data_IF_331487057812
#
_entry.id   IF_331487057812
#
_cell.length_a   1.000
_cell.length_b   1.000
_cell.length_c   1.000
_cell.angle_alpha   90.00
_cell.angle_beta   90.00
_cell.angle_gamma   90.00
#
_symmetry.space_group_name_H-M   'P 1'
#
loop_
_entity.id
_entity.type
_entity.pdbx_description
1 polymer ?
#
# COMPACT_ATOMS: atom_id res chain seq x y z
N UNK A 1 -39.83 -25.70 4.05
CA UNK A 1 -38.73 -24.44 4.57
C UNK A 1 -38.07 -24.29 3.14
N UNK A 2 -38.15 -22.15 2.86
CA UNK A 2 -37.21 -22.18 1.96
C UNK A 2 -35.71 -22.37 2.26
N UNK A 3 -34.75 -23.40 1.99
CA UNK A 3 -33.40 -23.65 2.66
C UNK A 3 -32.64 -22.08 1.27
N UNK A 4 -32.25 -21.34 2.28
CA UNK A 4 -31.66 -20.10 1.78
C UNK A 4 -30.05 -21.01 1.56
N UNK A 5 -29.39 -20.61 0.49
CA UNK A 5 -27.81 -21.00 0.62
C UNK A 5 -26.93 -20.12 1.08
N UNK A 6 -27.19 -20.11 2.25
CA UNK A 6 -26.46 -18.99 3.11
C UNK A 6 -25.28 -18.51 2.75
N UNK A 7 -24.53 -19.91 2.89
CA UNK A 7 -22.75 -19.75 2.79
C UNK A 7 -22.40 -19.92 1.12
N UNK A 8 -23.35 -19.86 -0.06
CA UNK A 8 -22.69 -19.67 -1.13
C UNK A 8 -22.54 -18.24 -1.38
N UNK A 9 -20.85 -18.02 -1.93
CA UNK A 9 -20.53 -17.07 -1.98
C UNK A 9 -20.23 -17.15 -3.71
N UNK A 10 -20.63 -15.12 -4.64
CA UNK A 10 -20.59 -15.51 -5.78
C UNK A 10 -19.04 -15.26 -6.22
N UNK A 11 -18.20 -16.26 -6.40
CA UNK A 11 -16.02 -16.50 -6.41
C UNK A 11 -15.64 -15.44 -7.07
N UNK A 12 -16.86 -15.34 -8.79
CA UNK A 12 -16.33 -14.48 -9.46
C UNK A 12 -16.65 -13.02 -9.81
N UNK A 13 -17.27 -12.54 -8.77
CA UNK A 13 -18.39 -11.75 -9.27
C UNK A 13 -17.78 -10.23 -8.88
N UNK A 14 -18.41 -8.98 -10.08
CA UNK A 14 -17.24 -8.09 -10.12
C UNK A 14 -16.22 -7.85 -10.59
N UNK A 15 -15.62 -8.95 -10.60
CA UNK A 15 -14.26 -9.22 -11.67
C UNK A 15 -14.24 -9.69 -13.16
N UNK A 16 -15.06 -10.33 -13.25
CA UNK A 16 -16.05 -10.40 -14.57
C UNK A 16 -16.27 -9.23 -15.53
N UNK A 17 -16.35 -8.72 -16.54
CA UNK A 17 -16.23 -7.99 -17.31
C UNK A 17 -17.00 -8.06 -18.11
N UNK A 18 -18.47 -6.81 -18.56
CA UNK A 18 -19.23 -7.40 -19.70
C UNK A 18 -18.64 -6.88 -20.69
N UNK A 19 -18.40 -7.09 -21.95
CA UNK A 19 -17.53 -6.65 -23.05
C UNK A 19 -18.12 -5.86 -23.60
N UNK A 20 -19.93 -5.78 -23.40
CA UNK A 20 -20.46 -4.66 -24.30
C UNK A 20 -20.71 -3.41 -23.53
N UNK A 21 -20.46 -3.20 -21.99
CA UNK A 21 -21.01 -1.93 -21.24
C UNK A 21 -19.68 -2.11 -20.14
N UNK A 22 -18.69 -2.83 -20.12
CA UNK A 22 -17.61 -2.89 -19.40
C UNK A 22 -17.89 -3.24 -17.56
N UNK A 23 -18.70 -3.43 -17.24
CA UNK A 23 -19.72 -3.27 -16.08
C UNK A 23 -19.35 -4.98 -15.65
N UNK A 24 -19.03 -4.68 -13.92
CA UNK A 24 -18.70 -5.89 -13.55
C UNK A 24 -20.04 -6.50 -13.27
N UNK A 25 -19.91 -7.97 -13.50
CA UNK A 25 -21.06 -9.17 -13.93
C UNK A 25 -21.46 -9.33 -12.23
N UNK A 26 -22.57 -9.59 -11.70
CA UNK A 26 -23.41 -10.35 -10.79
C UNK A 26 -23.77 -11.63 -10.62
N UNK A 27 -23.55 -11.81 -9.61
CA UNK A 27 -24.28 -13.59 -9.50
C UNK A 27 -25.82 -13.42 -9.24
N UNK A 28 -26.04 -14.91 -9.36
CA UNK A 28 -27.75 -14.74 -9.69
C UNK A 28 -28.11 -16.72 -9.08
N UNK A 29 -29.02 -16.37 -8.50
CA UNK A 29 -29.69 -17.72 -7.87
C UNK A 29 -31.13 -18.48 -8.80
N UNK A 30 -30.87 -19.12 -9.75
CA UNK A 30 -31.91 -20.02 -10.18
C UNK A 30 -32.82 -21.04 -9.36
N UNK A 31 -33.78 -21.03 -8.79
CA UNK A 31 -34.34 -22.07 -7.88
C UNK A 31 -35.25 -22.73 -8.10
N UNK A 32 -35.51 -23.98 -8.56
CA UNK A 32 -35.89 -25.29 -9.32
C UNK A 32 -36.59 -25.86 -8.47
N UNK A 33 -38.13 -25.66 -8.04
CA UNK A 33 -38.66 -26.77 -6.97
C UNK A 33 -39.17 -28.05 -7.76
N UNK A 34 -38.72 -29.08 -7.03
CA UNK A 34 -39.42 -30.58 -7.66
C UNK A 34 -40.56 -30.81 -6.86
N UNK A 35 -41.91 -30.71 -7.09
CA UNK A 35 -42.96 -31.12 -6.70
C UNK A 35 -43.21 -32.48 -6.00
N UNK A 36 -42.63 -33.49 -6.82
CA UNK A 36 -42.38 -35.15 -5.98
C UNK A 36 -41.89 -34.94 -5.43
N UNK A 37 -40.55 -34.60 -5.04
CA UNK A 37 -39.46 -34.93 -3.50
C UNK A 37 -39.49 -33.53 -3.14
N UNK A 38 -40.51 -32.56 -2.97
CA UNK A 38 -40.56 -31.29 -2.51
C UNK A 38 -38.89 -30.94 -2.05
N UNK A 39 -38.27 -30.99 -2.98
CA UNK A 39 -36.69 -30.96 -2.83
C UNK A 39 -36.25 -29.00 -3.45
N UNK A 40 -35.20 -28.48 -3.26
CA UNK A 40 -35.45 -27.09 -3.79
C UNK A 40 -33.99 -27.25 -4.21
N UNK A 41 -33.79 -27.14 -5.72
CA UNK A 41 -32.21 -27.38 -6.59
C UNK A 41 -32.17 -25.93 -6.63
N UNK A 42 -30.77 -25.30 -6.32
CA UNK A 42 -30.52 -24.28 -6.57
C UNK A 42 -29.44 -24.00 -7.83
N UNK A 43 -29.15 -23.42 -8.60
CA UNK A 43 -27.86 -23.12 -9.78
C UNK A 43 -27.65 -21.82 -9.87
N UNK A 44 -26.31 -21.53 -9.75
CA UNK A 44 -25.74 -20.08 -10.06
C UNK A 44 -25.19 -19.77 -10.99
N UNK A 45 -25.57 -18.32 -11.23
CA UNK A 45 -24.78 -17.85 -12.74
C UNK A 45 -24.49 -16.33 -12.72
N UNK A 46 -23.65 -16.12 -13.47
CA UNK A 46 -23.21 -14.93 -13.67
C UNK A 46 -23.85 -14.21 -14.69
N UNK A 47 -24.31 -13.07 -14.71
CA UNK A 47 -24.87 -12.42 -15.49
C UNK A 47 -24.76 -10.72 -15.53
N UNK A 48 -24.87 -10.35 -16.99
CA UNK A 48 -24.55 -8.24 -16.65
C UNK A 48 -26.18 -7.91 -15.82
N UNK A 49 -25.96 -7.23 -15.14
CA UNK A 49 -27.42 -6.08 -14.43
C UNK A 49 -27.25 -5.10 -15.12
N UNK A 50 -26.80 -4.29 -15.33
CA UNK A 50 -26.20 -2.90 -16.36
C UNK A 50 -27.12 -3.42 -17.02
N UNK A 51 -28.26 -2.06 -17.49
CA UNK A 51 -29.30 -1.79 -18.34
C UNK A 51 -28.89 -0.63 -18.84
N UNK A 52 -27.39 -0.46 -19.07
CA UNK A 52 -26.94 1.06 -19.90
C UNK A 52 -25.48 0.74 -20.04
N UNK A 53 -25.46 1.65 -21.11
CA UNK A 53 -23.88 1.35 -21.61
C UNK A 53 -23.09 2.66 -21.04
N UNK A 54 -22.07 3.18 -21.41
CA UNK A 54 -21.18 4.25 -20.84
C UNK A 54 -21.65 5.13 -21.73
N UNK A 55 -22.10 4.89 -23.19
CA UNK A 55 -22.88 6.06 -23.94
C UNK A 55 -23.99 6.27 -23.75
N UNK A 56 -24.57 5.47 -22.58
CA UNK A 56 -26.46 5.89 -22.09
C UNK A 56 -27.63 4.78 -22.67
N UNK A 57 -27.20 4.36 -24.23
CA UNK A 57 -27.36 2.90 -24.42
C UNK A 57 -28.14 2.30 -23.81
N UNK A 58 -29.25 1.02 -24.08
CA UNK A 58 -29.41 0.32 -23.29
C UNK A 58 -28.50 -1.38 -23.82
N UNK A 59 -28.04 -1.85 -22.53
CA UNK A 59 -27.01 -2.69 -22.52
C UNK A 59 -27.73 -4.15 -22.72
N UNK A 60 -27.62 -4.98 -23.95
CA UNK A 60 -28.31 -6.17 -24.24
C UNK A 60 -27.34 -7.77 -24.33
N UNK A 61 -26.24 -7.38 -23.44
CA UNK A 61 -25.38 -8.18 -23.23
C UNK A 61 -26.16 -9.27 -22.50
N UNK A 62 -26.66 -10.52 -22.48
CA UNK A 62 -27.60 -11.25 -21.79
C UNK A 62 -27.11 -13.01 -21.58
N UNK A 63 -25.77 -12.99 -21.76
CA UNK A 63 -25.48 -13.94 -21.19
C UNK A 63 -25.63 -14.80 -19.81
N UNK A 64 -26.48 -15.87 -19.60
CA UNK A 64 -26.05 -16.65 -18.96
C UNK A 64 -25.28 -17.98 -18.46
N UNK A 65 -23.75 -17.32 -17.70
CA UNK A 65 -22.82 -18.07 -17.41
C UNK A 65 -22.79 -18.98 -16.01
N UNK A 66 -23.28 -20.18 -16.05
CA UNK A 66 -22.93 -21.04 -15.07
C UNK A 66 -21.65 -21.18 -14.59
N UNK A 67 -21.85 -20.79 -12.87
CA UNK A 67 -20.68 -20.35 -12.37
C UNK A 67 -20.21 -21.50 -11.68
N UNK A 68 -20.33 -23.01 -11.84
CA UNK A 68 -19.68 -23.81 -11.79
C UNK A 68 -18.80 -24.11 -12.28
N UNK A 69 -19.14 -24.66 -14.11
CA UNK A 69 -18.82 -24.08 -15.47
C UNK A 69 -17.50 -23.06 -15.26
N UNK A 70 -18.14 -21.95 -15.32
CA UNK A 70 -17.49 -20.96 -15.72
C UNK A 70 -15.85 -20.84 -14.70
N UNK A 71 -16.18 -20.72 -13.17
CA UNK A 71 -15.51 -21.10 -12.38
C UNK A 71 -14.42 -22.51 -12.02
N UNK A 72 -14.93 -23.43 -12.66
CA UNK A 72 -13.83 -24.69 -13.53
C UNK A 72 -12.80 -24.09 -14.56
N UNK A 73 -13.32 -23.63 -15.87
CA UNK A 73 -12.63 -22.47 -16.79
C UNK A 73 -11.81 -21.83 -15.94
N UNK A 74 -12.29 -20.84 -15.65
CA UNK A 74 -10.87 -19.63 -14.86
C UNK A 74 -9.78 -20.70 -13.76
N UNK A 75 -10.23 -21.46 -13.41
CA UNK A 75 -9.48 -22.31 -12.18
C UNK A 75 -8.15 -23.34 -13.44
N UNK A 76 -9.05 -24.14 -14.46
CA UNK A 76 -8.17 -24.22 -15.36
C UNK A 76 -7.20 -23.76 -15.81
N UNK A 77 -7.53 -22.19 -16.47
CA UNK A 77 -6.58 -21.52 -17.12
C UNK A 77 -5.51 -21.40 -16.10
N UNK A 78 -5.38 -21.15 -14.10
CA UNK A 78 -4.86 -20.65 -13.52
C UNK A 78 -3.97 -21.95 -13.49
N UNK A 79 -3.93 -22.87 -13.29
CA UNK A 79 -3.76 -24.29 -13.35
C UNK A 79 -2.60 -24.51 -14.13
N UNK A 80 -3.19 -24.53 -15.57
CA UNK A 80 -2.12 -24.16 -16.56
C UNK A 80 -1.66 -23.43 -16.77
N UNK A 81 -1.99 -22.33 -16.41
CA UNK A 81 -0.11 -21.61 -16.15
C UNK A 81 1.02 -21.56 -15.23
N UNK A 82 0.07 -21.45 -13.64
CA UNK A 82 0.74 -22.22 -12.82
C UNK A 82 2.14 -23.72 -13.15
N UNK A 83 1.53 -24.67 -14.42
CA UNK A 83 2.64 -25.84 -14.43
C UNK A 83 3.13 -25.32 -15.42
N UNK A 84 3.02 -23.92 -15.95
CA UNK A 84 3.87 -24.00 -17.16
C UNK A 84 5.24 -23.68 -16.90
N UNK A 85 6.67 -24.29 -17.00
CA UNK A 85 8.13 -24.15 -16.27
C UNK A 85 8.44 -22.73 -16.26
N UNK A 86 8.29 -22.23 -17.37
CA UNK A 86 9.16 -20.80 -17.14
C UNK A 86 7.94 -19.54 -16.04
N UNK A 87 7.02 -20.00 -16.54
CA UNK A 87 6.41 -19.51 -14.96
C UNK A 87 6.69 -19.41 -13.53
N UNK A 88 6.81 -20.91 -13.36
CA UNK A 88 7.33 -21.47 -12.24
C UNK A 88 8.48 -21.35 -11.87
N UNK A 89 9.33 -20.76 -13.29
CA UNK A 89 10.67 -20.12 -12.65
C UNK A 89 10.65 -19.22 -12.56
N UNK A 90 9.93 -17.80 -13.13
CA UNK A 90 10.22 -16.65 -12.87
C UNK A 90 9.20 -16.16 -11.89
N UNK A 91 8.51 -16.89 -11.13
CA UNK A 91 7.97 -17.00 -9.50
C UNK A 91 8.61 -16.82 -8.83
N UNK A 92 10.01 -18.02 -8.85
CA UNK A 92 10.53 -18.60 -8.22
C UNK A 92 11.87 -17.58 -7.86
N UNK A 93 12.14 -17.33 -9.15
CA UNK A 93 13.12 -15.63 -9.05
C UNK A 93 12.76 -14.68 -8.63
N UNK A 94 11.27 -14.26 -8.67
CA UNK A 94 10.77 -13.03 -8.12
C UNK A 94 10.92 -13.38 -6.33
N UNK A 95 10.67 -14.52 -6.06
CA UNK A 95 10.59 -14.43 -4.79
C UNK A 95 11.88 -14.45 -4.08
N UNK A 96 12.45 -14.86 -4.80
CA UNK A 96 14.09 -14.90 -4.78
C UNK A 96 14.91 -13.39 -4.87
N UNK A 97 14.13 -12.36 -5.32
CA UNK A 97 14.59 -11.05 -5.64
C UNK A 97 14.20 -10.07 -4.62
N UNK A 98 15.92 -10.27 -3.77
CA UNK A 98 15.35 -8.92 -2.70
C UNK A 98 15.51 -7.74 -3.20
N UNK A 99 14.46 -7.50 -3.01
CA UNK A 99 14.22 -5.52 -3.42
C UNK A 99 15.33 -5.32 -2.46
N UNK A 100 16.47 -4.90 -3.36
CA UNK A 100 17.13 -3.46 -2.71
C UNK A 100 17.02 -2.81 -1.76
N UNK A 101 16.65 -2.92 -0.82
CA UNK A 101 16.19 -1.61 -0.05
C UNK A 101 17.29 -1.12 1.05
N UNK A 102 18.75 -1.17 0.24
CA UNK A 102 19.84 -0.73 1.61
C UNK A 102 20.16 1.09 1.75
N UNK A 103 19.77 1.40 0.38
CA UNK A 103 19.62 3.04 0.43
C UNK A 103 18.75 3.20 1.12
N UNK A 104 17.77 3.28 1.50
CA UNK A 104 16.38 3.21 2.38
C UNK A 104 17.14 2.99 4.02
N UNK A 105 17.60 2.15 4.22
CA UNK A 105 18.28 2.05 5.40
C UNK A 105 19.56 2.47 5.63
N UNK A 106 20.53 2.79 4.58
CA UNK A 106 21.69 3.55 4.78
C UNK A 106 21.05 5.07 5.21
N UNK A 107 20.05 5.65 4.63
CA UNK A 107 19.55 7.32 4.88
C UNK A 107 19.16 7.02 6.07
N UNK A 108 18.51 5.68 6.46
CA UNK A 108 17.95 5.65 8.19
C UNK A 108 18.91 5.81 8.65
N UNK A 109 20.40 5.09 8.89
CA UNK A 109 21.78 5.38 9.39
C UNK A 109 21.81 6.25 9.73
N UNK A 110 22.10 6.94 8.48
CA UNK A 110 22.74 8.17 8.38
C UNK A 110 22.00 9.59 9.55
N UNK A 111 20.90 9.35 9.31
CA UNK A 111 19.99 11.03 10.26
C UNK A 111 19.69 10.20 11.48
N UNK A 112 19.97 8.74 11.51
CA UNK A 112 20.26 8.34 13.25
C UNK A 112 21.68 8.68 14.17
N UNK A 113 22.78 8.19 13.13
CA UNK A 113 24.21 9.13 13.21
C UNK A 113 23.88 10.89 13.31
N UNK A 114 23.00 11.71 12.84
CA UNK A 114 22.77 13.25 13.34
C UNK A 114 22.68 12.94 14.23
N UNK A 115 21.26 12.61 14.18
CA UNK A 115 20.39 12.66 15.71
C UNK A 115 21.20 12.27 16.71
N UNK A 116 21.46 11.63 16.80
CA UNK A 116 22.72 10.91 17.80
C UNK A 116 23.69 12.26 18.69
N UNK A 117 24.45 12.57 17.44
CA UNK A 117 25.37 14.39 17.41
C UNK A 117 24.40 15.82 18.01
N UNK A 118 23.25 15.27 17.80
CA UNK A 118 22.81 16.70 18.42
C UNK A 118 22.13 16.86 19.05
N UNK A 119 21.55 15.19 19.85
CA UNK A 119 21.52 14.92 21.27
C UNK A 119 22.62 15.34 22.33
N UNK A 120 23.96 14.44 21.64
CA UNK A 120 25.22 14.67 22.68
C UNK A 120 25.53 15.95 22.57
N UNK A 121 25.53 17.36 21.81
CA UNK A 121 25.60 18.63 21.86
C UNK A 121 24.39 19.22 22.52
N UNK A 122 23.02 18.59 22.84
CA UNK A 122 22.46 19.18 23.79
C UNK A 122 22.59 18.91 24.83
N UNK A 123 23.31 17.74 25.38
CA UNK A 123 23.73 17.26 26.81
C UNK A 123 24.21 18.03 27.27
N UNK A 124 25.63 18.41 26.32
CA UNK A 124 26.42 18.90 26.71
C UNK A 124 26.56 20.43 27.02
N UNK A 125 25.84 21.12 26.28
CA UNK A 125 24.75 22.51 26.66
C UNK A 125 24.27 22.63 27.95
N UNK A 126 23.17 21.23 28.04
CA UNK A 126 22.72 21.72 29.51
C UNK A 126 23.61 21.46 30.71
N UNK A 127 24.55 20.69 30.00
CA UNK A 127 25.90 20.79 31.38
C UNK A 127 26.72 21.57 31.81
N UNK A 128 26.93 22.76 30.57
CA UNK A 128 27.20 24.35 30.91
C UNK A 128 26.51 24.61 31.12
N UNK A 129 25.06 24.98 31.05
CA UNK A 129 23.90 25.50 31.85
C UNK A 129 23.84 25.47 33.31
N UNK A 130 24.54 24.28 33.62
CA UNK A 130 24.25 23.72 35.43
C UNK A 130 25.09 24.09 36.25
N UNK A 131 25.87 24.49 35.19
CA UNK A 131 27.30 25.19 36.45
C UNK A 131 27.30 26.41 35.70
N UNK A 132 26.61 27.26 35.23
CA UNK A 132 26.52 28.52 35.29
C UNK A 132 26.36 29.33 36.98
N UNK A 133 27.30 30.32 37.18
CA UNK A 133 27.19 30.88 38.44
C UNK A 133 26.07 32.01 38.32
N UNK A 134 25.56 32.36 39.42
CA UNK A 134 24.30 32.90 39.40
C UNK A 134 24.35 34.37 39.82
N UNK A 135 25.87 34.18 40.61
CA UNK A 135 26.49 35.64 40.71
C UNK A 135 27.53 36.10 39.68
N UNK A 136 27.67 35.59 38.70
CA UNK A 136 28.37 36.59 37.35
C UNK A 136 27.46 37.47 36.99
N UNK A 137 28.23 38.44 36.50
CA UNK A 137 27.97 39.96 36.04
C UNK A 137 27.36 39.72 34.46
N UNK A 138 27.80 38.72 34.60
CA UNK A 138 27.45 38.79 32.79
C UNK A 138 26.26 37.08 32.58
N UNK A 139 25.80 36.70 34.01
CA UNK A 139 24.79 35.76 34.03
C UNK A 139 23.92 35.77 33.15
N UNK A 140 23.27 36.69 33.06
CA UNK A 140 21.47 37.18 31.88
C UNK A 140 22.34 36.49 30.26
N UNK A 141 23.49 37.24 30.14
CA UNK A 141 23.78 37.24 28.85
C UNK A 141 24.08 35.85 28.12
N UNK A 142 25.18 34.83 29.07
CA UNK A 142 26.10 33.57 28.87
C UNK A 142 24.36 32.93 28.98
N UNK A 143 23.41 32.87 30.03
CA UNK A 143 22.25 31.90 29.86
C UNK A 143 21.19 32.03 28.65
N UNK A 144 20.96 33.43 27.96
CA UNK A 144 20.33 33.74 27.16
C UNK A 144 21.41 33.43 25.64
N UNK A 145 22.31 33.23 25.84
CA UNK A 145 23.26 32.74 24.23
C UNK A 145 23.27 31.34 24.71
N UNK A 146 22.91 30.60 25.55
CA UNK A 146 23.17 28.78 25.96
C UNK A 146 21.49 28.31 25.36
N UNK A 147 20.56 29.64 26.07
CA UNK A 147 18.68 29.13 26.13
C UNK A 147 19.03 29.24 24.14
N UNK A 148 19.52 30.30 23.10
CA UNK A 148 19.30 30.11 22.17
C UNK A 148 20.19 28.88 21.39
N UNK A 149 21.03 28.31 22.10
CA UNK A 149 21.58 27.56 21.02
C UNK A 149 20.88 26.87 21.40
N UNK A 150 20.32 26.49 22.67
CA UNK A 150 19.68 25.03 23.04
C UNK A 150 18.38 25.27 22.04
N UNK A 151 17.37 26.05 21.98
CA UNK A 151 16.14 26.21 20.99
C UNK A 151 17.16 25.83 19.41
N UNK A 152 17.85 26.25 19.07
CA UNK A 152 18.56 25.41 17.58
C UNK A 152 18.70 24.11 17.61
N UNK A 153 18.89 23.25 18.52
CA UNK A 153 19.57 22.36 19.01
C UNK A 153 17.80 21.30 18.79
N UNK A 154 16.95 21.92 19.49
CA UNK A 154 15.68 21.55 19.68
C UNK A 154 14.96 21.25 18.25
N UNK A 155 14.74 22.43 17.95
CA UNK A 155 14.90 22.83 16.46
C UNK A 155 15.24 21.72 15.27
N UNK A 156 16.79 21.35 15.62
CA UNK A 156 16.69 20.25 14.48
C UNK A 156 16.87 19.02 15.04
N UNK A 157 16.70 18.75 16.34
CA UNK A 157 15.86 17.39 16.55
C UNK A 157 14.52 16.92 15.86
N UNK A 158 13.62 18.16 16.00
CA UNK A 158 12.15 18.26 15.57
C UNK A 158 12.60 17.66 13.82
N UNK A 159 13.45 18.61 13.06
CA UNK A 159 13.82 18.35 11.58
C UNK A 159 13.83 16.92 11.50
N UNK A 160 15.02 16.55 12.13
CA UNK A 160 15.45 14.52 12.33
C UNK A 160 14.58 13.90 12.56
N UNK A 161 14.21 13.92 13.70
CA UNK A 161 12.55 13.26 13.43
C UNK A 161 11.94 13.13 12.80
N UNK A 162 10.96 14.42 11.58
CA UNK A 162 10.41 14.54 10.83
C UNK A 162 11.04 13.15 10.13
N UNK A 163 11.82 13.63 9.30
CA UNK A 163 12.92 13.06 8.12
C UNK A 163 12.77 11.40 8.75
N UNK A 164 13.32 10.90 9.89
CA UNK A 164 13.31 9.64 10.55
C UNK A 164 11.76 8.88 9.96
N UNK A 165 11.15 9.71 10.61
CA UNK A 165 9.28 9.43 10.48
C UNK A 165 9.14 9.10 9.12
N UNK A 166 9.76 9.79 7.83
CA UNK A 166 9.19 9.90 6.53
C UNK A 166 9.97 8.31 6.29
N UNK A 167 11.08 8.49 6.43
CA UNK A 167 11.81 7.30 6.33
C UNK A 167 11.73 5.76 6.45
N UNK A 168 10.97 5.77 7.80
CA UNK A 168 10.71 4.87 8.46
C UNK A 168 9.21 4.65 7.70
N UNK A 169 8.10 5.39 7.24
CA UNK A 169 6.92 5.07 6.44
C UNK A 169 7.24 4.67 5.02
N UNK A 170 8.51 5.24 4.14
CA UNK A 170 8.93 4.63 3.13
C UNK A 170 9.48 3.00 3.18
N UNK A 171 9.75 2.79 4.27
CA UNK A 171 10.54 1.39 4.55
C UNK A 171 9.44 0.61 5.01
N UNK A 172 8.49 0.67 5.68
CA UNK A 172 7.40 0.13 5.82
C UNK A 172 6.65 -0.03 4.46
N UNK A 173 5.80 0.88 3.86
CA UNK A 173 5.14 0.86 2.37
C UNK A 173 6.08 -0.10 1.58
N UNK A 174 7.32 -0.51 1.46
CA UNK A 174 8.55 -0.95 0.72
C UNK A 174 7.81 -2.39 1.30
N UNK A 175 8.06 -2.96 2.58
CA UNK A 175 8.05 -3.85 3.15
C UNK A 175 6.88 -4.81 2.75
N UNK A 176 5.23 -4.27 3.09
CA UNK A 176 4.31 -4.37 2.94
C UNK A 176 4.25 -4.56 1.51
N UNK A 177 4.08 -3.92 0.55
CA UNK A 177 4.55 -4.54 -0.70
C UNK A 177 4.97 -5.80 -0.99
N UNK A 178 6.19 -5.78 -0.75
CA UNK A 178 6.89 -7.18 -0.66
C UNK A 178 6.35 -8.43 -0.51
N UNK A 179 6.03 -8.28 0.68
CA UNK A 179 5.28 -9.34 1.92
C UNK A 179 4.17 -9.63 0.77
N UNK A 180 3.01 -8.62 0.27
CA UNK A 180 2.00 -9.13 -0.47
C UNK A 180 2.73 -9.83 -1.75
N UNK A 181 3.34 -9.28 -2.51
CA UNK A 181 3.47 -9.96 -3.77
C UNK A 181 4.58 -11.35 -3.31
N UNK A 182 5.77 -11.23 -2.36
CA UNK A 182 5.70 -12.61 -2.02
C UNK A 182 4.66 -14.13 -1.63
N UNK A 183 3.94 -13.08 -0.46
CA UNK A 183 2.98 -14.15 -0.33
C UNK A 183 1.81 -14.71 -1.52
N UNK A 184 1.58 -13.78 -2.38
CA UNK A 184 1.01 -14.38 -4.14
C UNK A 184 1.93 -15.24 -4.76
N UNK A 185 2.58 -15.13 -4.87
CA UNK A 185 3.29 -16.33 -5.50
C UNK A 185 3.48 -17.19 -4.45
N UNK A 186 4.01 -17.54 -3.55
CA UNK A 186 3.88 -18.67 -2.92
C UNK A 186 2.63 -19.05 -3.15
N UNK A 187 1.65 -18.53 -2.94
CA UNK A 187 -0.13 -19.04 -2.71
C UNK A 187 -0.11 -19.75 -4.06
N UNK A 188 0.30 -19.43 -5.55
CA UNK A 188 -0.09 -19.23 -6.73
C UNK A 188 1.26 -21.01 -7.03
N UNK A 189 2.27 -20.87 -6.14
CA UNK A 189 3.23 -22.23 -6.07
C UNK A 189 1.93 -23.45 -5.75
N UNK A 190 1.82 -23.42 -4.61
CA UNK A 190 0.68 -24.13 -3.76
C UNK A 190 -0.66 -23.93 -4.29
N UNK A 191 -1.60 -23.55 -5.47
CA UNK A 191 -2.35 -23.15 -6.19
C UNK A 191 -3.30 -24.04 -5.92
N UNK A 192 -3.19 -25.80 -6.76
CA UNK A 192 -3.53 -26.87 -6.52
C UNK A 192 -4.10 -27.61 -4.72
N UNK A 193 -2.91 -27.21 -3.95
CA UNK A 193 -3.36 -27.80 -2.26
C UNK A 193 -4.43 -26.78 -2.02
N UNK A 194 -3.67 -25.82 -2.05
CA UNK A 194 -4.59 -24.63 -0.89
C UNK A 194 -6.11 -24.15 -1.43
N UNK A 195 -6.47 -24.01 -2.82
CA UNK A 195 -7.32 -23.78 -3.17
C UNK A 195 -8.56 -24.45 -2.84
N UNK A 196 -8.58 -26.34 -3.31
CA UNK A 196 -9.52 -27.15 -2.92
C UNK A 196 -10.08 -26.59 -1.31
N UNK A 197 -9.12 -26.63 -0.33
CA UNK A 197 -9.46 -26.55 1.08
C UNK A 197 -10.39 -25.05 1.57
N UNK A 198 -10.16 -23.59 0.22
CA UNK A 198 -10.66 -22.87 0.92
C UNK A 198 -12.47 -22.81 0.72
N UNK A 199 -12.84 -21.85 1.57
CA UNK A 199 -14.28 -21.53 1.82
C UNK A 199 -14.73 -20.80 0.39
N UNK A 200 -16.03 -20.54 0.06
CA UNK A 200 -16.32 -19.86 -1.19
C UNK A 200 -16.25 -17.97 -0.95
N UNK A 201 -16.20 -17.73 0.10
CA UNK A 201 -15.86 -16.45 0.83
C UNK A 201 -14.37 -16.48 0.92
N UNK A 202 -13.13 -17.37 0.94
CA UNK A 202 -11.66 -17.06 0.54
C UNK A 202 -11.57 -17.21 -0.49
N UNK A 203 -11.89 -18.19 -1.26
CA UNK A 203 -11.59 -18.48 -2.66
C UNK A 203 -12.36 -16.51 -3.44
N UNK A 204 -13.19 -15.96 -3.32
CA UNK A 204 -13.30 -14.66 -3.41
C UNK A 204 -13.19 -14.12 -3.31
N UNK A 205 -12.49 -13.78 -2.20
CA UNK A 205 -11.05 -13.02 -1.70
C UNK A 205 -9.79 -12.88 -2.47
N UNK A 206 -9.30 -14.34 -2.61
CA UNK A 206 -8.10 -15.03 -3.06
C UNK A 206 -8.33 -14.60 -4.64
N UNK A 207 -9.22 -14.62 -5.02
CA UNK A 207 -9.69 -14.22 -6.74
C UNK A 207 -9.46 -12.74 -6.66
N UNK A 208 -10.16 -11.84 -6.03
CA UNK A 208 -9.97 -10.32 -6.09
C UNK A 208 -8.53 -10.00 -5.69
N UNK A 209 -7.68 -10.56 -4.69
CA UNK A 209 -6.67 -9.79 -4.24
C UNK A 209 -5.18 -10.87 -5.82
N UNK A 210 -6.00 -11.65 -6.54
CA UNK A 210 -4.83 -12.10 -7.79
C UNK A 210 -5.37 -11.59 -9.02
N UNK A 211 -7.04 -11.56 -9.58
CA UNK A 211 -7.51 -11.23 -10.28
C UNK A 211 -7.96 -9.82 -10.80
N UNK A 212 -7.50 -8.97 -11.86
CA UNK A 212 -7.89 -7.54 -11.78
C UNK A 212 -9.47 -7.63 -12.77
N UNK A 213 -9.32 -8.18 -13.92
CA UNK A 213 -10.37 -8.01 -14.53
C UNK A 213 -10.80 -9.47 -15.40
N UNK A 214 -11.89 -10.33 -15.74
CA UNK A 214 -11.78 -10.96 -16.62
C UNK A 214 -12.66 -10.45 -17.74
N UNK A 215 -12.55 -10.21 -19.12
CA UNK A 215 -13.04 -9.68 -20.13
C UNK A 215 -13.60 -11.21 -21.10
N UNK A 216 -14.54 -10.88 -21.64
CA UNK A 216 -15.52 -12.29 -22.32
C UNK A 216 -15.17 -12.09 -23.52
N UNK A 217 -15.61 -12.45 -24.35
CA UNK A 217 -15.83 -12.17 -26.11
C UNK A 217 -17.42 -11.88 -26.22
N UNK A 218 -17.46 -11.06 -27.02
CA UNK A 218 -19.15 -10.37 -27.08
C UNK A 218 -20.15 -11.36 -27.28
N UNK A 219 -19.43 -12.86 -28.57
CA UNK A 219 -20.23 -13.51 -28.99
C UNK A 219 -19.74 -15.10 -28.73
N UNK A 220 -19.81 -16.20 -28.72
CA UNK A 220 -19.35 -17.66 -27.96
C UNK A 220 -18.53 -17.68 -29.20
N UNK A 221 -16.92 -18.14 -29.00
CA UNK A 221 -16.67 -18.82 -30.47
C UNK A 221 -16.78 -20.01 -30.72
N UNK A 222 -16.46 -20.44 -32.01
CA UNK A 222 -17.19 -22.12 -32.24
C UNK A 222 -16.66 -23.05 -31.80
N UNK A 223 -15.24 -22.99 -30.61
CA UNK A 223 -14.58 -23.48 -29.60
C UNK A 223 -15.16 -24.17 -28.61
N UNK A 224 -16.53 -23.07 -28.37
CA UNK A 224 -16.97 -22.83 -27.03
C UNK A 224 -16.46 -21.94 -26.12
N UNK A 225 -15.39 -21.18 -25.83
CA UNK A 225 -14.56 -20.60 -25.01
C UNK A 225 -15.22 -19.05 -25.34
N UNK A 226 -15.59 -18.74 -24.46
CA UNK A 226 -16.31 -17.28 -23.51
C UNK A 226 -14.56 -15.95 -23.05
N UNK A 227 -13.81 -16.66 -22.61
CA UNK A 227 -12.62 -15.38 -21.98
C UNK A 227 -11.76 -15.30 -23.03
N UNK A 228 -11.92 -14.11 -22.81
CA UNK A 228 -11.09 -13.58 -23.42
C UNK A 228 -9.60 -13.13 -23.45
N UNK A 229 -9.81 -12.16 -22.34
CA UNK A 229 -8.45 -12.06 -21.74
C UNK A 229 -8.18 -12.06 -19.95
N UNK A 230 -7.59 -12.50 -19.47
CA UNK A 230 -7.82 -12.10 -17.64
C UNK A 230 -6.63 -11.15 -17.47
N UNK A 231 -6.77 -10.10 -16.83
CA UNK A 231 -5.82 -9.25 -16.49
C UNK A 231 -5.66 -9.70 -14.58
N UNK A 232 -4.42 -9.81 -14.47
CA UNK A 232 -3.67 -9.88 -12.98
C UNK A 232 -3.09 -8.52 -12.79
N UNK A 233 -3.27 -8.39 -11.31
CA UNK A 233 -2.84 -7.52 -10.41
C UNK A 233 -0.96 -7.24 -10.22
N UNK A 234 -0.63 -8.51 -10.99
CA UNK A 234 0.68 -8.60 -11.06
C UNK A 234 1.75 -8.87 -12.10
N UNK A 235 2.94 -8.60 -12.61
CA UNK A 235 3.16 -9.07 -13.87
C UNK A 235 3.65 -10.44 -13.87
N UNK A 236 2.80 -11.33 -14.67
CA UNK A 236 3.42 -12.59 -14.75
C UNK A 236 4.17 -12.89 -16.54
N UNK A 237 5.08 -13.87 -16.40
CA UNK A 237 5.91 -14.20 -17.60
C UNK A 237 4.66 -15.24 -18.24
N UNK A 238 4.07 -14.55 -19.66
CA UNK A 238 3.18 -15.53 -20.24
C UNK A 238 3.19 -15.18 -21.82
N UNK A 239 3.42 -16.32 -23.16
CA UNK A 239 3.49 -16.06 -24.16
C UNK A 239 4.96 -15.31 -24.69
N UNK A 240 6.15 -15.77 -23.88
CA UNK A 240 7.06 -15.06 -24.03
C UNK A 240 7.87 -13.28 -23.66
N UNK A 241 6.52 -13.34 -23.19
CA UNK A 241 6.57 -11.66 -22.71
C UNK A 241 6.33 -11.22 -21.28
N UNK A 242 6.82 -10.57 -20.49
CA UNK A 242 6.54 -10.65 -19.09
C UNK A 242 5.27 -8.87 -19.08
N UNK A 243 4.00 -9.08 -18.69
CA UNK A 243 2.88 -8.79 -18.62
C UNK A 243 1.91 -8.91 -17.64
N UNK A 244 0.80 -8.15 -17.45
CA UNK A 244 -0.06 -8.46 -16.53
C UNK A 244 -1.67 -9.23 -17.17
N UNK A 245 -1.34 -9.51 -18.65
CA UNK A 245 -2.06 -9.85 -19.39
C UNK A 245 -2.14 -11.30 -19.54
N UNK A 246 -3.14 -12.41 -19.90
CA UNK A 246 -2.86 -13.53 -20.01
C UNK A 246 -4.21 -13.46 -21.55
N UNK A 247 -3.88 -13.50 -22.03
CA UNK A 247 -4.56 -13.45 -23.39
C UNK A 247 -5.02 -15.10 -23.38
N UNK A 248 -6.17 -14.85 -24.07
CA UNK A 248 -6.31 -17.34 -24.13
C UNK A 248 -6.05 -16.88 -25.93
N UNK A 249 -5.38 -17.93 -26.64
CA UNK A 249 -4.83 -18.22 -28.06
C UNK A 249 -6.08 -18.14 -29.09
N UNK A 250 -6.27 -17.72 -29.91
CA UNK A 250 -7.23 -17.62 -30.74
C UNK A 250 -7.35 -19.07 -31.74
N UNK A 251 -6.68 -19.65 -31.63
CA UNK A 251 -6.78 -21.05 -32.40
C UNK A 251 -5.95 -22.57 -31.22
N UNK A 252 -6.38 -23.42 -31.58
CA UNK A 252 -6.08 -24.12 -30.94
C UNK A 252 -4.66 -24.57 -31.01
N UNK A 253 -3.51 -24.18 -30.35
CA UNK A 253 -2.27 -24.64 -31.08
C UNK A 253 -1.85 -26.49 -30.02
N UNK A 254 -1.55 -26.80 -31.02
CA UNK A 254 -1.03 -28.52 -31.06
C UNK A 254 -0.03 -27.95 -31.13
N UNK A 255 0.88 -27.77 -29.01
CA UNK A 255 2.16 -27.65 -28.97
C UNK A 255 2.75 -29.04 -30.07
N UNK A 256 3.89 -28.29 -30.87
CA UNK A 256 4.40 -29.80 -31.59
C UNK A 256 6.15 -29.15 -30.50
N UNK A 257 6.41 -30.05 -29.71
CA UNK A 257 7.93 -30.53 -29.31
C UNK A 257 8.92 -30.15 -29.82
N UNK A 258 9.87 -29.58 -30.31
CA UNK A 258 10.60 -29.27 -31.47
C UNK A 258 12.18 -28.81 -30.83
N UNK A 259 13.03 -30.09 -30.62
CA UNK A 259 14.08 -29.73 -29.56
C UNK A 259 15.25 -28.71 -30.54
N UNK A 260 15.32 -27.45 -29.55
CA UNK A 260 16.18 -26.16 -30.48
C UNK A 260 17.61 -26.33 -29.62
N UNK A 261 18.24 -26.32 -30.26
CA UNK A 261 19.64 -26.17 -29.93
C UNK A 261 20.09 -24.36 -29.95
N UNK A 262 20.72 -24.24 -28.72
CA UNK A 262 21.36 -22.56 -28.83
C UNK A 262 22.19 -22.37 -29.67
N UNK A 263 22.06 -21.74 -30.42
CA UNK A 263 23.07 -21.05 -31.05
C UNK A 263 23.86 -19.79 -30.19
N UNK A 264 24.86 -19.44 -30.22
CA UNK A 264 25.77 -18.44 -29.64
C UNK A 264 25.41 -17.00 -30.21
N UNK A 265 24.94 -16.26 -29.77
CA UNK A 265 24.83 -14.79 -30.28
C UNK A 265 25.78 -13.76 -29.22
N UNK A 266 27.29 -13.62 -29.52
CA UNK A 266 27.61 -12.36 -29.32
C UNK A 266 27.35 -10.94 -29.34
N UNK A 267 26.33 -10.06 -28.37
CA UNK A 267 26.22 -8.62 -28.55
C UNK A 267 25.39 -8.14 -27.54
N UNK A 268 26.29 -7.79 -26.45
CA UNK A 268 25.04 -6.77 -25.46
C UNK A 268 24.74 -5.37 -25.62
N UNK A 269 23.18 -5.24 -25.51
CA UNK A 269 22.70 -3.63 -26.00
C UNK A 269 22.79 -2.72 -24.90
N UNK A 270 23.31 -1.93 -24.64
CA UNK A 270 22.98 -0.67 -23.45
C UNK A 270 21.85 0.19 -23.56
N UNK A 271 21.03 0.51 -21.78
CA UNK A 271 19.69 1.43 -22.02
C UNK A 271 20.22 2.37 -21.00
N UNK A 272 20.17 3.53 -21.76
CA UNK A 272 20.48 4.79 -20.31
C UNK A 272 19.22 5.36 -20.32
N UNK A 273 19.17 5.96 -18.60
CA UNK A 273 17.84 6.58 -18.22
C UNK A 273 18.29 7.25 -17.05
N UNK A 274 17.76 8.30 -16.94
CA UNK A 274 17.75 9.66 -16.65
C UNK A 274 16.99 9.63 -15.44
N UNK A 275 17.62 10.17 -14.58
CA UNK A 275 16.77 10.22 -13.12
C UNK A 275 15.79 11.37 -12.32
N UNK A 276 15.89 12.34 -13.47
CA UNK A 276 15.42 14.36 -12.43
C UNK A 276 14.12 14.67 -12.46
N UNK A 277 12.91 13.55 -12.36
CA UNK A 277 11.83 13.78 -12.74
C UNK A 277 10.76 13.36 -11.69
N UNK A 278 11.37 13.21 -10.54
CA UNK A 278 10.57 12.84 -9.70
C UNK A 278 10.86 13.55 -8.05
N UNK A 279 9.77 14.27 -7.64
CA UNK A 279 9.19 15.10 -6.55
C UNK A 279 8.22 15.70 -6.45
N UNK A 280 7.50 15.17 -5.63
CA UNK A 280 6.10 15.87 -4.79
C UNK A 280 6.04 15.91 -3.37
N UNK A 281 5.59 17.05 -2.74
CA UNK A 281 5.60 17.07 -1.48
C UNK A 281 3.50 16.81 -1.28
N UNK A 282 3.44 16.42 0.46
CA UNK A 282 1.90 16.74 0.92
C UNK A 282 2.70 16.41 2.13
N UNK A 283 2.29 17.34 2.97
CA UNK A 283 1.07 17.07 4.15
C UNK A 283 1.49 16.86 6.09
N UNK A 284 2.34 17.53 6.29
CA UNK A 284 2.75 17.60 7.94
C UNK A 284 3.18 19.16 8.39
N UNK A 285 2.35 19.89 9.13
CA UNK A 285 2.59 21.27 9.12
C UNK A 285 4.16 21.19 10.46
N UNK A 286 4.82 21.55 9.87
CA UNK A 286 6.31 22.04 10.98
C UNK A 286 6.17 22.94 11.78
N UNK A 287 7.18 22.58 12.84
CA UNK A 287 7.50 23.81 13.91
C UNK A 287 7.14 25.13 13.13
N UNK A 288 8.37 25.39 12.33
CA UNK A 288 8.24 26.44 11.21
C UNK A 288 6.86 27.06 11.10
N UNK A 289 6.13 26.23 10.24
CA UNK A 289 4.70 26.85 10.14
C UNK A 289 4.17 27.28 11.26
N UNK A 290 3.71 26.43 12.31
CA UNK A 290 2.91 26.83 13.07
C UNK A 290 3.65 28.11 13.93
N UNK A 291 4.72 28.38 14.12
CA UNK A 291 5.39 29.65 14.39
C UNK A 291 5.46 30.59 13.65
N UNK A 292 5.50 30.43 12.27
CA UNK A 292 5.02 31.89 11.03
C UNK A 292 3.37 32.34 11.21
N UNK A 293 2.74 31.41 11.48
CA UNK A 293 1.15 31.64 11.61
C UNK A 293 1.15 32.30 12.73
N UNK A 294 1.61 31.74 14.11
CA UNK A 294 1.11 32.84 15.51
C UNK A 294 1.86 34.14 15.20
N UNK A 295 3.08 34.40 14.49
CA UNK A 295 3.90 35.91 13.97
C UNK A 295 2.66 36.15 13.05
N UNK A 296 2.42 35.82 12.40
CA UNK A 296 1.71 36.70 11.64
C UNK A 296 -0.12 36.84 12.18
N UNK A 297 -0.19 36.26 13.07
CA UNK A 297 -1.56 36.74 13.22
C UNK A 297 -1.59 37.20 14.78
N UNK A 298 -0.51 36.72 16.02
CA UNK A 298 -0.66 37.47 16.80
C UNK A 298 0.77 38.42 17.28
N UNK A 299 1.67 38.34 16.45
CA UNK A 299 2.84 39.47 16.42
C UNK A 299 3.76 39.21 17.29
N UNK A 300 3.45 37.96 17.72
CA UNK A 300 4.77 37.49 19.01
C UNK A 300 5.50 36.38 18.45
N UNK A 301 6.72 36.40 18.80
CA UNK A 301 7.69 35.04 18.94
C UNK A 301 6.88 34.09 19.57
N UNK A 302 6.85 32.56 19.56
CA UNK A 302 6.59 31.89 20.75
C UNK A 302 7.80 30.60 20.43
N UNK A 303 8.65 29.93 21.36
CA UNK A 303 9.64 29.18 21.04
C UNK A 303 9.25 27.78 21.33
N UNK A 304 9.99 26.31 20.31
CA UNK A 304 9.68 25.76 20.44
C UNK A 304 9.52 24.80 21.51
N UNK A 305 10.35 25.16 22.80
CA UNK A 305 9.85 24.79 24.19
C UNK A 305 8.38 24.71 24.30
N UNK A 306 7.71 25.70 24.05
CA UNK A 306 6.02 26.17 24.50
C UNK A 306 5.36 25.43 23.72
N UNK A 307 5.71 25.05 22.61
CA UNK A 307 4.47 24.42 21.29
C UNK A 307 4.94 22.91 21.38
N UNK A 308 5.90 22.16 22.48
CA UNK A 308 5.88 20.86 22.76
C UNK A 308 5.64 20.63 23.52
N UNK A 309 5.46 21.59 25.16
CA UNK A 309 4.46 21.96 25.80
C UNK A 309 3.06 21.39 25.55
N UNK A 310 2.79 22.18 24.86
CA UNK A 310 0.98 22.32 24.44
C UNK A 310 0.87 21.08 23.31
N UNK A 311 1.51 20.04 22.88
CA UNK A 311 1.52 19.06 21.90
C UNK A 311 1.02 17.67 22.81
N UNK A 312 2.04 18.15 24.27
CA UNK A 312 2.05 17.16 25.71
C UNK A 312 0.69 17.30 25.84
N UNK A 313 0.41 18.63 26.52
CA UNK A 313 -1.08 18.39 27.12
C UNK A 313 -2.49 17.90 25.95
N UNK A 314 -1.98 18.38 24.78
CA UNK A 314 -3.35 18.34 23.57
C UNK A 314 -3.07 16.59 23.62
N UNK A 315 -2.71 16.01 24.08
CA UNK A 315 -2.26 14.44 23.63
C UNK A 315 -1.83 13.65 22.73
N UNK A 316 -1.56 14.48 21.62
CA UNK A 316 -0.75 14.35 19.99
C UNK A 316 0.13 13.51 20.60
N UNK A 317 0.49 12.26 20.49
CA UNK A 317 1.48 11.17 20.88
C UNK A 317 3.13 11.27 20.00
N UNK A 318 3.83 12.21 21.33
CA UNK A 318 5.43 12.28 20.96
C UNK A 318 5.93 10.33 21.08
N UNK A 319 6.57 10.30 20.27
CA UNK A 319 7.67 9.26 20.54
C UNK A 319 8.08 8.97 21.59
N UNK A 320 8.05 7.66 22.48
CA UNK A 320 8.95 7.67 23.46
C UNK A 320 10.52 8.16 24.15
N UNK A 321 10.08 9.30 24.61
CA UNK A 321 11.72 9.82 25.15
C UNK A 321 12.51 8.88 25.53
N UNK A 322 13.97 8.60 25.24
CA UNK A 322 14.27 7.23 25.95
C UNK A 322 15.14 7.42 26.98
N UNK A 323 15.44 9.16 27.01
CA UNK A 323 15.80 9.82 28.36
C UNK A 323 14.99 10.34 29.57
N UNK A 324 14.54 9.79 30.44
CA UNK A 324 14.11 9.96 31.62
C UNK A 324 15.39 11.01 32.22
N UNK A 325 15.17 11.96 32.07
CA UNK A 325 15.96 12.90 33.29
C UNK A 325 15.57 13.29 34.99
N UNK A 326 16.50 12.96 35.37
CA UNK A 326 16.10 12.93 36.78
C UNK A 326 15.38 14.16 37.27
N UNK A 327 13.85 14.14 37.80
CA UNK A 327 13.09 14.88 37.50
C UNK A 327 13.00 16.28 38.48
N UNK A 328 13.93 17.15 38.90
CA UNK A 328 14.52 17.84 40.03
C UNK A 328 14.96 19.28 39.08
N UNK A 329 14.56 19.67 37.64
CA UNK A 329 14.49 20.76 36.57
C UNK A 329 13.76 21.06 36.90
N UNK A 330 13.45 22.63 37.52
CA UNK A 330 12.06 23.37 37.21
C UNK A 330 12.07 24.02 35.79
N UNK A 331 11.14 23.41 34.44
CA UNK A 331 11.43 23.59 33.18
C UNK A 331 10.08 25.44 33.21
N UNK A 332 10.44 25.66 32.42
CA UNK A 332 9.87 26.99 32.37
C UNK A 332 8.47 26.65 32.17
N UNK A 333 7.20 27.02 32.67
CA UNK A 333 5.51 26.40 32.14
C UNK A 333 5.64 27.76 30.98
N UNK A 334 5.03 27.23 30.16
CA UNK A 334 3.91 28.14 29.23
C UNK A 334 3.19 29.54 29.68
N UNK A 335 3.62 30.92 29.35
CA UNK A 335 2.13 31.71 29.52
C UNK A 335 1.14 31.39 29.02
N UNK A 336 0.30 32.01 29.47
CA UNK A 336 -1.40 31.40 29.52
C UNK A 336 -1.87 32.33 27.85
N UNK A 337 -1.29 33.21 27.91
CA UNK A 337 -1.47 33.69 26.32
C UNK A 337 -0.68 33.29 25.24
N UNK A 338 0.34 32.55 25.31
CA UNK A 338 1.30 32.07 24.34
C UNK A 338 0.12 30.60 24.14
N UNK A 339 -0.11 29.99 25.28
CA UNK A 339 -0.86 28.66 25.39
C UNK A 339 -2.27 28.72 23.78
N UNK A 340 -3.12 30.02 24.08
CA UNK A 340 -4.09 30.23 23.46
C UNK A 340 -4.16 30.32 21.98
N UNK A 341 -2.50 30.51 21.79
CA UNK A 341 -1.93 30.81 20.39
C UNK A 341 -1.71 29.57 19.56
N UNK A 342 -0.91 28.99 20.51
CA UNK A 342 -0.69 27.86 19.92
C UNK A 342 -1.65 26.72 19.91
N UNK A 343 -3.07 26.94 20.65
CA UNK A 343 -4.37 25.98 20.07
C UNK A 343 -5.14 26.40 18.92
N UNK A 344 -4.84 27.36 18.53
CA UNK A 344 -5.34 28.20 18.02
C UNK A 344 -4.98 27.61 16.74
N UNK A 345 -2.99 27.67 16.38
CA UNK A 345 -2.60 27.09 15.27
C UNK A 345 -2.58 25.62 15.22
N UNK A 346 -3.05 24.63 15.48
CA UNK A 346 -3.55 23.26 16.12
C UNK A 346 -4.78 23.13 15.17
N UNK A 347 -5.50 23.87 15.44
CA UNK A 347 -6.79 23.87 14.83
C UNK A 347 -6.61 24.92 13.39
N UNK A 348 -6.12 25.47 13.47
CA UNK A 348 -5.77 25.58 11.66
C UNK A 348 -4.93 25.17 10.86
N UNK A 349 -3.86 24.47 11.37
CA UNK A 349 -3.47 23.27 10.80
C UNK A 349 -4.01 22.01 11.09
N UNK A 350 -5.52 21.48 11.22
CA UNK A 350 -6.12 20.16 11.74
C UNK A 350 -4.86 19.14 12.33
N UNK A 351 -4.08 19.54 13.56
CA UNK A 351 -3.39 18.84 14.21
C UNK A 351 -4.48 18.12 15.53
N UNK A 352 -5.29 19.14 15.74
CA UNK A 352 -6.77 18.63 16.82
C UNK A 352 -7.94 19.61 16.37
#
# INVERSE_FOLDING_TARGET
>A
MKTHSLEHEHILSGIIKCPLCGAGMIGTVYRRHNKKTDEYKDTFYYRCHHRKRADGKLCDFAPKLNQDKFNSEVEDVIRYMVREGRFREYMKNKLDEQVDMSYLEDEKKQLQGQMQQVQGAKKKLLQMIDRLDSGDRHYDQKYKDMSDRLDNLYDRISELDEELAGVDARIQAAYEKQITGKNVYQFLLDFDTLYERMTDLEKKQFMRTFIESIELYPEKKDNGRIISKIELRFPVYYDGQEGNEIRMPDKNTVETVVLLSREKVDGHISIDLDVEKLESKAGTATYTEIKAYIEDKYGYKVSSLYIGQIKDKAGIKERKNYNTGSGNGRVPICPPEKEEAIMDAFRHFNLI
#
